data_IF_318326065681
#
_entry.id   IF_318326065681
#
_cell.length_a   1.000
_cell.length_b   1.000
_cell.length_c   1.000
_cell.angle_alpha   90.00
_cell.angle_beta   90.00
_cell.angle_gamma   90.00
#
_symmetry.space_group_name_H-M   'P 1'
#
loop_
_entity.id
_entity.type
_entity.pdbx_description
1 polymer ?
#
# COMPACT_ATOMS: atom_id res chain seq x y z
N UNK A 1 -11.97 11.91 -3.35
CA UNK A 1 -11.54 11.77 -2.26
C UNK A 1 -10.19 10.65 -2.52
N UNK A 2 -10.45 10.11 -2.63
CA UNK A 2 -9.55 8.39 -2.57
C UNK A 2 -7.94 8.01 -3.49
N UNK A 3 -8.24 8.68 -5.06
CA UNK A 3 -7.66 9.09 -6.08
C UNK A 3 -6.81 10.45 -5.17
N UNK A 4 -7.51 11.66 -4.76
CA UNK A 4 -7.30 12.60 -4.47
C UNK A 4 -5.89 12.45 -3.17
N UNK A 5 -6.00 11.92 -2.37
CA UNK A 5 -5.58 11.60 -1.36
C UNK A 5 -4.16 10.69 -1.60
N UNK A 6 -4.72 9.86 -2.48
CA UNK A 6 -3.15 8.87 -2.96
C UNK A 6 -2.33 9.97 -3.68
N UNK A 7 -2.78 11.18 -4.78
CA UNK A 7 -1.92 11.65 -5.58
C UNK A 7 -1.47 12.83 -4.41
N UNK A 8 -1.69 13.73 -3.70
CA UNK A 8 -1.48 14.44 -3.11
C UNK A 8 -1.11 14.12 -1.19
N UNK A 9 -1.11 13.22 -0.97
CA UNK A 9 -0.93 12.98 0.77
C UNK A 9 0.96 12.87 0.82
N UNK A 10 1.38 14.09 1.19
CA UNK A 10 3.11 14.02 1.77
C UNK A 10 3.16 13.03 2.61
N UNK A 11 2.53 12.40 3.54
CA UNK A 11 2.85 11.81 4.84
C UNK A 11 2.61 10.73 5.00
N UNK A 12 1.71 10.25 3.75
CA UNK A 12 0.80 8.52 4.55
C UNK A 12 2.15 7.80 3.81
N UNK A 13 2.02 6.51 4.56
CA UNK A 13 3.42 5.79 3.97
C UNK A 13 2.59 4.99 2.70
N UNK A 14 1.61 4.24 2.73
CA UNK A 14 0.47 3.73 2.52
C UNK A 14 -1.07 3.83 2.71
N UNK A 15 -2.06 4.36 1.62
CA UNK A 15 -3.34 4.23 1.67
C UNK A 15 -4.12 3.18 1.43
N UNK A 16 -4.78 2.62 2.13
CA UNK A 16 -5.72 1.22 2.01
C UNK A 16 -6.95 1.37 2.05
N UNK A 17 -7.92 0.55 1.37
CA UNK A 17 -9.40 0.41 1.56
C UNK A 17 -10.05 -0.65 2.47
N UNK A 18 -10.17 -0.93 3.06
CA UNK A 18 -10.67 -1.61 4.28
C UNK A 18 -11.40 -2.58 3.93
N UNK A 19 -11.14 -4.08 3.85
CA UNK A 19 -12.64 -4.30 2.77
C UNK A 19 -13.32 -5.72 3.81
N UNK A 20 -13.24 -5.63 5.28
CA UNK A 20 -13.38 -6.46 6.20
C UNK A 20 -12.58 -6.44 7.36
N UNK A 21 -13.55 -7.31 8.41
CA UNK A 21 -12.88 -7.50 9.35
C UNK A 21 -13.41 -8.69 10.03
N UNK A 22 -12.54 -9.82 10.82
CA UNK A 22 -13.06 -10.83 11.23
C UNK A 22 -11.99 -11.09 12.65
N UNK A 23 -12.52 -12.25 13.46
CA UNK A 23 -11.67 -12.77 14.63
C UNK A 23 -11.14 -14.22 14.44
N UNK A 24 -10.36 -13.98 14.94
CA UNK A 24 -9.08 -15.25 14.38
C UNK A 24 -8.99 -16.40 15.75
N UNK A 25 -9.96 -17.08 15.84
CA UNK A 25 -9.58 -18.16 16.78
C UNK A 25 -8.81 -19.52 16.34
N UNK A 26 -9.10 -19.50 15.19
CA UNK A 26 -8.66 -21.03 14.05
C UNK A 26 -8.39 -20.50 12.87
N UNK A 27 -7.83 -21.62 12.13
CA UNK A 27 -7.10 -21.33 10.71
C UNK A 27 -8.18 -21.20 10.12
N UNK A 28 -9.29 -22.22 10.28
CA UNK A 28 -10.69 -21.47 9.26
C UNK A 28 -11.22 -20.50 9.80
N UNK A 29 -11.32 -19.71 10.60
CA UNK A 29 -12.15 -18.06 10.81
C UNK A 29 -11.30 -17.32 10.22
N UNK A 30 -10.17 -17.15 10.34
CA UNK A 30 -9.21 -16.23 9.32
C UNK A 30 -9.83 -17.06 7.63
N UNK A 31 -9.97 -18.70 7.41
CA UNK A 31 -10.07 -19.02 5.54
C UNK A 31 -11.69 -18.09 5.41
N UNK A 32 -12.64 -18.24 6.22
CA UNK A 32 -14.00 -17.95 6.21
C UNK A 32 -14.08 -16.45 6.46
N UNK A 33 -13.29 -15.53 6.95
CA UNK A 33 -13.56 -14.64 7.18
C UNK A 33 -12.60 -13.87 5.45
N UNK A 34 -11.00 -14.15 4.85
CA UNK A 34 -11.08 -14.48 3.79
C UNK A 34 -11.93 -14.48 2.37
N UNK A 35 -13.44 -15.63 2.62
CA UNK A 35 -14.09 -15.60 1.73
C UNK A 35 -15.23 -14.99 1.52
N UNK A 36 -15.31 -14.21 3.08
CA UNK A 36 -16.54 -13.40 2.60
C UNK A 36 -16.36 -12.14 1.87
N UNK A 37 -15.26 -11.43 1.45
CA UNK A 37 -15.20 -11.32 0.47
C UNK A 37 -14.77 -11.60 -0.97
N UNK A 38 -15.91 -10.63 -1.70
CA UNK A 38 -15.93 -11.42 -3.00
C UNK A 38 -14.75 -11.01 -3.65
N UNK A 39 -13.99 -11.71 -4.11
CA UNK A 39 -12.33 -11.98 -4.69
C UNK A 39 -12.74 -11.57 -5.97
N UNK A 40 -13.53 -12.46 -6.58
CA UNK A 40 -13.67 -12.58 -8.31
C UNK A 40 -14.35 -11.42 -8.71
N UNK A 41 -15.33 -10.56 -7.92
CA UNK A 41 -15.56 -9.25 -8.29
C UNK A 41 -14.70 -8.03 -8.52
N UNK A 42 -13.66 -8.39 -7.74
CA UNK A 42 -12.85 -7.25 -7.01
C UNK A 42 -11.50 -7.08 -8.46
N UNK A 43 -10.79 -8.32 -8.78
CA UNK A 43 -10.10 -8.85 -9.44
C UNK A 43 -10.71 -8.41 -11.12
N UNK A 44 -9.21 -7.76 -11.90
CA UNK A 44 -9.48 -7.54 -13.16
C UNK A 44 -8.85 -8.95 -13.46
N UNK A 45 -9.99 -9.21 -15.25
CA UNK A 45 -8.94 -10.48 -16.00
C UNK A 45 -7.55 -10.37 -15.81
N UNK A 46 -7.11 -11.40 -15.42
CA UNK A 46 -5.14 -11.78 -15.12
C UNK A 46 -4.40 -11.44 -14.42
N UNK A 47 -5.65 -10.23 -13.48
CA UNK A 47 -4.84 -9.80 -12.75
C UNK A 47 -3.85 -10.26 -11.83
N UNK A 48 -2.11 -10.00 -11.32
CA UNK A 48 -1.73 -10.79 -10.56
C UNK A 48 -1.81 -10.12 -9.20
N UNK A 49 -1.49 -10.96 -7.94
CA UNK A 49 -1.75 -10.65 -6.57
C UNK A 49 -0.72 -10.98 -5.65
N UNK A 50 -0.38 -9.99 -4.56
CA UNK A 50 0.33 -10.61 -3.61
C UNK A 50 -0.56 -10.15 -2.07
N UNK A 51 -0.16 -11.03 -0.88
CA UNK A 51 -0.66 -11.08 0.44
C UNK A 51 0.41 -10.78 1.07
N UNK A 52 0.33 -9.44 1.98
CA UNK A 52 0.96 -8.54 2.98
C UNK A 52 0.40 -9.15 4.67
N UNK A 53 0.84 -10.29 5.65
CA UNK A 53 0.47 -10.20 6.27
C UNK A 53 1.30 -9.86 7.60
N UNK A 54 0.74 -9.35 8.60
CA UNK A 54 1.56 -8.07 9.46
C UNK A 54 0.65 -8.92 11.02
N UNK A 55 1.46 -9.01 11.92
CA UNK A 55 0.87 -9.84 13.12
C UNK A 55 0.92 -10.48 13.61
N UNK A 56 0.77 -11.13 14.86
CA UNK A 56 0.63 -12.28 14.94
C UNK A 56 -0.05 -12.60 16.55
N UNK A 57 -1.04 -13.98 16.47
CA UNK A 57 -1.83 -14.41 17.84
C UNK A 57 -1.38 -16.00 18.11
N UNK A 58 -2.26 -16.86 19.00
CA UNK A 58 -2.19 -17.95 19.66
C UNK A 58 -2.34 -19.18 18.75
N UNK A 59 -2.82 -18.74 17.41
CA UNK A 59 -3.01 -19.51 16.35
C UNK A 59 -2.25 -19.34 15.24
N UNK A 60 -2.04 -18.13 14.96
CA UNK A 60 -1.37 -17.68 13.48
C UNK A 60 -0.26 -17.07 13.99
N UNK A 61 0.56 -17.67 14.68
CA UNK A 61 1.76 -17.54 15.01
C UNK A 61 3.57 -17.63 14.24
N UNK A 62 3.15 -17.56 13.04
CA UNK A 62 4.20 -17.38 11.86
C UNK A 62 3.37 -15.72 11.02
N UNK A 63 3.97 -15.08 10.68
CA UNK A 63 3.10 -13.99 9.33
C UNK A 63 3.51 -14.67 7.88
N UNK A 64 4.26 -15.13 8.23
CA UNK A 64 4.59 -16.16 6.11
C UNK A 64 3.21 -17.30 6.09
N UNK A 65 3.28 -17.89 7.39
CA UNK A 65 1.56 -18.51 7.38
C UNK A 65 0.56 -18.11 7.36
N UNK A 66 0.35 -16.96 7.97
CA UNK A 66 -0.91 -16.15 8.02
C UNK A 66 -1.21 -16.04 6.39
N UNK A 67 -0.15 -15.01 6.01
CA UNK A 67 -0.04 -14.83 4.21
C UNK A 67 -0.53 -15.78 3.38
N UNK A 68 0.06 -16.96 3.90
CA UNK A 68 -0.14 -18.56 2.58
C UNK A 68 -1.87 -18.44 2.87
N UNK A 69 -2.17 -18.60 4.16
CA UNK A 69 -3.36 -19.32 3.84
C UNK A 69 -4.56 -18.15 3.63
N UNK A 70 -4.43 -16.82 3.65
CA UNK A 70 -5.00 -15.77 3.17
C UNK A 70 -4.84 -15.82 1.77
N UNK A 71 -3.57 -16.02 0.98
CA UNK A 71 -3.84 -16.86 -0.47
C UNK A 71 -4.26 -17.67 -0.55
N UNK A 72 -4.02 -18.79 -0.20
CA UNK A 72 -5.19 -19.95 -0.20
C UNK A 72 -6.62 -20.02 -0.36
N UNK A 73 -6.98 -19.15 0.42
CA UNK A 73 -8.58 -18.94 0.55
C UNK A 73 -9.22 -17.99 -0.48
N UNK A 74 -8.13 -16.90 -1.15
CA UNK A 74 -8.43 -16.24 -1.97
C UNK A 74 -8.62 -16.96 -3.55
N UNK A 75 -7.45 -17.80 -3.56
CA UNK A 75 -7.35 -18.51 -4.69
C UNK A 75 -8.71 -19.69 -4.54
N UNK A 76 -9.28 -20.27 -3.92
CA UNK A 76 -10.23 -21.11 -3.67
C UNK A 76 -11.33 -20.58 -3.96
N UNK A 77 -11.53 -19.07 -3.86
CA UNK A 77 -12.45 -18.14 -4.14
C UNK A 77 -12.97 -18.38 -5.49
N UNK A 78 -11.83 -18.04 -6.32
CA UNK A 78 -11.72 -18.75 -7.76
C UNK A 78 -12.01 -19.66 -8.26
N UNK A 79 -11.29 -20.92 -7.50
CA UNK A 79 -11.56 -22.38 -7.98
C UNK A 79 -13.05 -23.00 -7.98
N UNK A 80 -13.81 -22.26 -6.83
CA UNK A 80 -15.17 -22.67 -6.56
C UNK A 80 -16.10 -22.29 -6.87
N UNK A 81 -15.64 -21.00 -8.03
CA UNK A 81 -16.47 -20.52 -9.50
C UNK A 81 -16.20 -20.73 -10.63
N UNK A 82 -15.64 -21.82 -10.94
CA UNK A 82 -15.00 -22.17 -11.74
C UNK A 82 -13.91 -21.23 -12.73
N UNK A 83 -13.64 -20.40 -12.11
CA UNK A 83 -12.38 -18.97 -12.55
C UNK A 83 -11.25 -19.66 -12.94
N UNK A 84 -10.54 -18.99 -13.92
CA UNK A 84 -9.04 -19.35 -13.49
C UNK A 84 -8.27 -18.76 -12.47
N UNK A 85 -7.23 -19.77 -12.21
CA UNK A 85 -6.72 -19.20 -11.16
C UNK A 85 -5.74 -17.56 -10.94
N UNK A 86 -6.03 -16.82 -10.13
CA UNK A 86 -5.08 -15.44 -10.18
C UNK A 86 -3.53 -16.30 -9.78
N UNK A 87 -2.65 -16.04 -10.43
CA UNK A 87 -1.22 -15.53 -10.49
C UNK A 87 -0.51 -14.92 -9.02
N UNK A 88 0.42 -14.75 -8.68
CA UNK A 88 1.03 -14.94 -7.42
C UNK A 88 2.49 -14.31 -8.19
N UNK A 89 2.46 -12.43 -7.88
CA UNK A 89 3.51 -12.23 -8.08
C UNK A 89 3.93 -10.80 -7.35
N UNK A 90 5.47 -11.51 -6.50
CA UNK A 90 5.29 -10.90 -5.13
C UNK A 90 6.31 -9.22 -5.59
N UNK A 91 6.64 -9.11 -6.31
CA UNK A 91 7.48 -7.94 -6.94
C UNK A 91 6.86 -6.92 -6.77
N UNK A 92 5.86 -7.27 -7.96
CA UNK A 92 5.15 -6.35 -8.83
C UNK A 92 3.71 -7.17 -8.91
N UNK A 93 3.09 -6.96 -7.67
CA UNK A 93 1.61 -7.34 -8.12
C UNK A 93 0.61 -6.04 -8.29
N UNK A 94 -0.28 -6.68 -9.55
CA UNK A 94 -1.71 -5.70 -9.49
C UNK A 94 -2.55 -5.65 -8.56
N UNK A 95 -2.73 -6.13 -7.69
CA UNK A 95 -3.69 -6.48 -6.31
C UNK A 95 -2.71 -6.85 -5.12
N UNK A 96 -2.47 -5.98 -4.22
CA UNK A 96 -1.89 -6.08 -3.10
C UNK A 96 -3.11 -5.95 -1.94
N UNK A 97 -2.92 -7.40 -1.31
CA UNK A 97 -4.22 -7.53 -0.10
C UNK A 97 -2.69 -7.20 1.13
N UNK A 98 -3.08 -6.80 1.99
CA UNK A 98 -3.12 -6.43 3.20
C UNK A 98 -3.78 -7.02 4.16
N UNK A 99 -2.99 -7.72 5.45
CA UNK A 99 -4.00 -8.30 6.33
C UNK A 99 -3.06 -8.11 7.63
N UNK A 100 -3.96 -7.03 8.74
CA UNK A 100 -3.14 -6.83 9.47
C UNK A 100 -3.82 -7.43 10.60
N UNK A 101 -3.24 -8.25 11.96
CA UNK A 101 -4.14 -9.08 12.89
C UNK A 101 -3.32 -8.14 14.15
N UNK A 102 -4.20 -8.28 14.61
CA UNK A 102 -4.05 -7.25 16.31
C UNK A 102 -4.81 -7.70 17.50
N UNK A 103 -4.51 -8.59 18.46
CA UNK A 103 -5.18 -9.39 19.27
C UNK A 103 -5.70 -10.64 18.27
N UNK A 104 -7.10 -10.70 18.51
CA UNK A 104 -7.60 -11.65 17.98
C UNK A 104 -8.22 -11.15 17.02
N UNK A 105 -8.44 -9.76 16.44
CA UNK A 105 -9.39 -9.27 15.27
C UNK A 105 -8.34 -9.40 13.82
N UNK A 106 -8.51 -9.51 12.67
CA UNK A 106 -8.02 -9.86 12.10
C UNK A 106 -8.81 -8.59 10.75
N UNK A 107 -7.90 -7.27 10.53
CA UNK A 107 -7.99 -6.39 9.24
C UNK A 107 -7.51 -6.63 8.09
N UNK A 108 -8.34 -7.12 7.06
CA UNK A 108 -8.61 -7.15 5.63
C UNK A 108 -8.53 -6.11 4.52
N UNK A 109 -7.13 -5.69 4.19
CA UNK A 109 -7.80 -4.10 3.40
C UNK A 109 -6.88 -4.59 1.86
N UNK A 110 -7.34 -3.55 0.98
CA UNK A 110 -6.62 -3.35 -0.42
C UNK A 110 -5.80 -2.37 -0.46
N UNK A 111 -4.34 -2.74 -0.79
CA UNK A 111 -3.58 -1.64 -0.83
C UNK A 111 -3.47 -1.00 -2.06
N UNK A 112 -4.61 0.39 -2.07
CA UNK A 112 -4.04 0.99 -3.06
C UNK A 112 -3.34 1.77 -3.60
N UNK A 113 -2.07 2.06 -3.16
CA UNK A 113 -0.91 2.57 -3.06
C UNK A 113 0.07 2.02 -4.07
N UNK A 114 -0.08 -0.01 -4.28
CA UNK A 114 1.05 -0.56 -4.63
C UNK A 114 2.35 -0.61 -3.67
N UNK A 115 3.14 0.51 -4.79
CA UNK A 115 4.48 0.80 -4.01
C UNK A 115 4.57 1.83 -2.57
N UNK A 116 5.65 1.92 -1.76
CA UNK A 116 5.00 2.72 -0.67
C UNK A 116 5.13 4.50 -1.12
N UNK A 117 4.40 5.11 -0.60
CA UNK A 117 4.09 6.46 -1.42
C UNK A 117 5.23 7.45 -0.84
N UNK A 118 6.44 7.21 0.17
CA UNK A 118 7.47 8.08 -0.39
C UNK A 118 8.24 7.63 -1.35
N UNK A 119 8.28 6.92 -2.35
CA UNK A 119 9.24 6.92 -3.37
C UNK A 119 8.13 7.47 -4.43
N UNK A 120 8.71 8.84 -5.01
CA UNK A 120 8.18 9.62 -5.70
C UNK A 120 8.25 9.85 -7.05
N UNK A 121 9.28 8.82 -7.38
CA UNK A 121 9.75 8.09 -8.87
C UNK A 121 10.35 9.42 -9.10
N UNK A 122 11.23 10.04 -8.55
CA UNK A 122 12.42 11.34 -8.77
C UNK A 122 14.04 10.44 -8.64
N UNK A 123 14.00 9.12 -7.39
CA UNK A 123 14.75 8.46 -7.31
C UNK A 123 15.22 6.81 -7.70
N UNK A 124 16.04 6.86 -8.14
CA UNK A 124 16.06 5.49 -9.26
C UNK A 124 16.39 4.26 -7.96
N UNK A 125 17.71 4.69 -7.20
CA UNK A 125 18.12 3.90 -6.35
C UNK A 125 18.19 4.60 -4.95
N UNK A 126 17.74 3.98 -3.66
CA UNK A 126 18.21 4.65 -2.63
C UNK A 126 19.74 4.16 -1.78
N UNK A 127 20.62 5.02 -1.92
CA UNK A 127 21.53 5.06 -1.04
C UNK A 127 20.94 4.39 0.04
N UNK A 128 22.29 4.09 0.80
CA UNK A 128 22.58 3.15 2.37
C UNK A 128 21.27 3.78 3.54
N UNK A 129 21.10 5.21 3.32
CA UNK A 129 21.10 5.76 3.99
C UNK A 129 20.32 7.35 4.13
N UNK A 130 19.61 7.45 3.12
CA UNK A 130 18.78 8.97 2.58
C UNK A 130 17.16 8.64 3.86
N UNK A 131 17.19 9.55 4.51
CA UNK A 131 15.75 10.03 4.89
C UNK A 131 14.83 10.07 4.23
N UNK A 132 13.51 9.29 4.73
CA UNK A 132 12.21 8.71 3.77
C UNK A 132 11.64 9.96 3.41
N UNK A 133 11.38 10.04 2.47
CA UNK A 133 10.90 11.47 1.67
C UNK A 133 9.51 11.77 2.25
N UNK A 134 8.73 11.01 3.36
CA UNK A 134 7.66 10.92 3.86
C UNK A 134 8.00 11.67 5.33
N UNK A 135 8.95 11.43 5.75
CA UNK A 135 9.80 12.12 7.02
C UNK A 135 10.33 13.48 6.70
N UNK A 136 10.97 13.93 4.89
CA UNK A 136 11.91 14.68 5.15
C UNK A 136 10.39 15.66 5.17
N UNK A 137 9.35 15.52 3.98
CA UNK A 137 8.06 16.49 4.16
C UNK A 137 7.55 16.92 5.79
N UNK A 138 7.25 15.93 6.63
CA UNK A 138 7.51 16.29 7.78
C UNK A 138 7.76 17.43 8.33
N UNK A 139 9.01 16.88 8.04
CA UNK A 139 10.38 18.03 8.72
C UNK A 139 10.11 19.36 8.31
N UNK A 140 10.33 19.68 6.77
CA UNK A 140 10.02 20.95 6.29
C UNK A 140 8.77 21.54 6.58
N UNK A 141 7.60 20.62 6.84
CA UNK A 141 6.70 21.20 7.62
C UNK A 141 6.48 21.79 8.84
N UNK A 142 7.16 21.33 10.01
CA UNK A 142 7.52 21.46 11.29
C UNK A 142 8.94 22.21 10.90
N UNK A 143 9.70 22.55 9.83
CA UNK A 143 10.62 23.55 10.67
C UNK A 143 10.25 25.40 10.48
N UNK A 144 9.54 25.29 10.67
CA UNK A 144 8.86 26.86 10.46
C UNK A 144 9.13 28.27 9.04
N UNK A 145 9.89 27.05 8.09
CA UNK A 145 10.45 28.03 6.66
C UNK A 145 8.70 28.13 6.13
N UNK A 146 8.88 29.41 5.36
CA UNK A 146 7.58 29.92 4.78
C UNK A 146 8.13 29.56 3.25
N UNK A 147 6.88 29.14 2.26
CA UNK A 147 7.03 28.57 1.13
C UNK A 147 7.17 30.21 0.33
N UNK A 148 8.52 30.18 -0.27
CA UNK A 148 9.09 31.79 -1.28
C UNK A 148 9.76 32.93 -0.76
N UNK A 149 10.24 32.69 0.66
CA UNK A 149 11.70 32.60 1.63
C UNK A 149 12.59 31.50 0.89
N UNK A 150 13.98 31.81 1.32
CA UNK A 150 15.32 31.01 0.53
C UNK A 150 14.86 30.13 1.91
N UNK A 151 15.75 28.94 1.49
CA UNK A 151 16.12 27.52 2.29
C UNK A 151 17.13 27.00 1.96
N UNK A 152 18.17 26.83 3.38
CA UNK A 152 19.27 26.26 2.78
C UNK A 152 19.27 25.13 3.70
N UNK A 153 20.31 24.34 3.59
CA UNK A 153 20.34 22.92 4.30
C UNK A 153 21.96 22.86 3.72
N UNK A 154 22.94 22.90 4.48
CA UNK A 154 24.18 23.17 4.24
C UNK A 154 25.11 21.67 4.43
N UNK A 155 24.06 20.68 4.89
CA UNK A 155 25.03 19.46 4.97
C UNK A 155 23.72 18.31 3.85
N UNK A 156 22.87 18.57 2.79
CA UNK A 156 21.76 18.33 2.21
C UNK A 156 21.95 16.89 1.84
N UNK A 157 22.79 16.18 1.26
CA UNK A 157 23.37 15.05 1.15
C UNK A 157 22.41 14.22 -0.34
N UNK A 158 21.73 13.53 -0.23
CA UNK A 158 20.93 13.03 -1.49
C UNK A 158 19.70 14.44 -1.90
N UNK A 159 19.76 15.53 -0.91
CA UNK A 159 18.88 16.82 -1.37
C UNK A 159 17.42 16.43 -0.80
N UNK A 160 17.09 15.10 -0.46
CA UNK A 160 15.51 14.51 -0.15
C UNK A 160 14.74 15.94 0.72
N UNK A 161 15.14 16.84 1.85
CA UNK A 161 15.05 17.95 2.44
C UNK A 161 14.61 19.15 1.11
N UNK A 162 15.26 19.48 0.61
CA UNK A 162 15.19 20.51 -0.11
C UNK A 162 14.52 19.98 -1.18
N UNK A 163 14.37 18.25 -2.27
CA UNK A 163 13.34 18.40 -3.26
C UNK A 163 11.90 18.19 -2.27
N UNK A 164 11.56 17.57 -1.31
CA UNK A 164 10.00 17.73 -0.68
C UNK A 164 9.38 19.27 -0.13
N UNK A 165 10.98 20.43 -0.27
CA UNK A 165 10.19 21.86 -0.35
C UNK A 165 10.09 22.41 -1.00
N UNK A 166 10.82 22.03 -2.33
CA UNK A 166 10.50 22.36 -3.69
C UNK A 166 9.20 21.82 -4.41
N UNK A 167 9.07 20.95 -4.10
CA UNK A 167 7.63 20.35 -4.00
C UNK A 167 6.36 20.58 -3.96
N UNK A 168 6.84 21.03 -2.31
CA UNK A 168 5.53 21.49 -1.78
C UNK A 168 5.21 23.27 -2.04
N UNK A 169 6.53 23.59 -1.95
CA UNK A 169 6.13 25.04 -2.09
C UNK A 169 5.55 25.78 -3.86
N UNK A 170 5.76 24.56 -4.94
CA UNK A 170 5.63 24.98 -6.39
C UNK A 170 4.17 23.94 -6.18
N UNK A 171 3.52 23.66 -5.59
CA UNK A 171 2.29 22.88 -5.44
C UNK A 171 2.11 21.33 -6.14
N UNK A 172 3.50 20.96 -6.28
CA UNK A 172 3.46 19.66 -7.20
C UNK A 172 3.30 18.47 -6.32
N UNK A 173 2.48 17.78 -6.83
CA UNK A 173 1.91 16.64 -5.74
C UNK A 173 3.14 15.61 -5.77
N UNK A 174 3.03 15.01 -4.89
CA UNK A 174 3.83 13.66 -4.75
C UNK A 174 3.99 12.51 -5.77
N UNK A 175 2.56 12.17 -5.88
CA UNK A 175 2.21 10.99 -6.65
C UNK A 175 2.40 11.69 -7.94
N UNK A 176 2.70 12.80 -8.73
CA UNK A 176 2.69 13.34 -10.28
C UNK A 176 3.56 12.28 -11.09
N UNK A 177 4.63 11.89 -10.61
CA UNK A 177 5.88 11.10 -11.33
C UNK A 177 5.82 9.33 -11.11
N UNK A 178 4.88 9.03 -10.18
CA UNK A 178 4.56 8.33 -9.78
C UNK A 178 3.85 7.22 -11.35
N UNK A 179 5.24 5.98 -11.45
CA UNK A 179 4.94 5.38 -12.83
C UNK A 179 3.99 3.78 -12.43
N UNK A 180 3.73 3.29 -10.93
CA UNK A 180 2.83 2.83 -10.88
C UNK A 180 1.62 2.91 -9.24
N UNK A 181 0.25 2.21 -9.38
CA UNK A 181 -0.36 2.18 -8.63
C UNK A 181 -1.12 1.02 -8.28
N UNK A 182 -1.72 0.53 -7.15
CA UNK A 182 -2.23 -0.67 -6.73
C UNK A 182 -3.69 -0.37 -6.80
N UNK A 183 -4.40 -0.07 -7.36
CA UNK A 183 -5.88 0.10 -8.15
C UNK A 183 -6.07 -0.66 -9.42
N UNK A 184 -4.30 -0.24 -10.33
CA UNK A 184 -4.93 -0.68 -11.70
C UNK A 184 -5.46 -2.39 -11.98
N UNK A 185 -5.09 -3.01 -10.57
CA UNK A 185 -5.76 -4.42 -10.99
C UNK A 185 -6.96 -4.46 -10.54
N UNK A 186 -7.91 -3.62 -10.06
CA UNK A 186 -9.20 -3.58 -9.05
C UNK A 186 -10.07 -2.96 -9.98
N UNK A 187 -10.93 -4.15 -10.21
CA UNK A 187 -12.77 -3.97 -11.55
C UNK A 187 -13.09 -2.88 -10.52
N UNK A 188 -13.39 -1.99 -9.49
CA UNK A 188 -14.05 -1.31 -9.30
C UNK A 188 -12.87 0.21 -9.23
N UNK A 189 -12.15 0.24 -9.68
CA UNK A 189 -11.25 1.10 -10.12
C UNK A 189 -11.96 2.37 -11.38
N UNK A 190 -12.38 3.46 -11.23
CA UNK A 190 -12.67 4.80 -11.88
C UNK A 190 -11.84 5.29 -12.37
N UNK A 191 -11.70 5.35 -13.90
CA UNK A 191 -10.17 5.68 -14.66
C UNK A 191 -10.73 6.94 -15.13
N UNK A 192 -12.34 7.54 -14.73
CA UNK A 192 -12.77 8.83 -14.98
C UNK A 192 -12.53 10.20 -14.13
N UNK A 193 -11.90 9.55 -12.53
CA UNK A 193 -11.24 10.30 -11.75
C UNK A 193 -10.52 10.46 -11.25
#
# INVERSE_FOLDING_TARGET
>A
LVYQSLMWSRLASRIMLPLGECKVYSDLDLYLGVQAINWTEMFNPGATFAVHFSGLNDTIRNSQYGAMKVKDAIVDAFTRKNLPRPNVDRDAPDIRVNVWLHKETANIALDLSGDGLHLRGYRDRAGIAPIKETLAAAIVMRSGWQPGTPLLDPMCGSGTLLIEAAMLATDRAPGLHRGRWGFSGWAQHDEAI
#
